data_IF_405935394582
#
_entry.id   IF_405935394582
#
_cell.length_a   1.000
_cell.length_b   1.000
_cell.length_c   1.000
_cell.angle_alpha   90.00
_cell.angle_beta   90.00
_cell.angle_gamma   90.00
#
_symmetry.space_group_name_H-M   'P 1'
#
loop_
_entity.id
_entity.type
_entity.pdbx_description
1 polymer ?
#
# COMPACT_ATOMS: atom_id res chain seq x y z
N UNK A 1 -9.95 -5.99 6.54
CA UNK A 1 -9.63 -7.15 5.08
C UNK A 1 -9.74 -6.31 3.89
N UNK A 2 -8.75 -5.73 2.99
CA UNK A 2 -8.89 -5.81 1.72
C UNK A 2 -9.86 -6.63 1.10
N UNK A 3 -10.64 -6.36 0.24
CA UNK A 3 -11.18 -7.11 -0.88
C UNK A 3 -11.75 -9.06 -0.51
N UNK A 4 -12.25 -9.40 0.00
CA UNK A 4 -12.20 -11.12 0.69
C UNK A 4 -13.30 -11.47 -0.45
N UNK A 5 -13.57 -11.23 -1.76
CA UNK A 5 -14.26 -11.86 -2.90
C UNK A 5 -13.45 -12.47 -3.60
N UNK A 6 -12.37 -12.62 -3.35
CA UNK A 6 -11.62 -13.40 -4.30
C UNK A 6 -10.43 -14.67 -4.15
N UNK A 7 -9.99 -15.24 -4.20
CA UNK A 7 -8.69 -15.90 -3.80
C UNK A 7 -7.14 -15.46 -3.66
N UNK A 8 -6.72 -14.26 -4.64
CA UNK A 8 -5.79 -13.16 -4.33
C UNK A 8 -6.18 -12.43 -3.38
N UNK A 9 -7.05 -11.53 -2.60
CA UNK A 9 -7.71 -10.82 -2.00
C UNK A 9 -7.74 -11.90 -0.31
N UNK A 10 -8.03 -12.58 -0.77
CA UNK A 10 -8.16 -13.71 0.86
C UNK A 10 -6.34 -13.89 1.14
N UNK A 11 -5.94 -14.56 0.42
CA UNK A 11 -4.67 -14.68 0.84
C UNK A 11 -3.73 -13.73 0.75
N UNK A 12 -3.87 -12.17 0.31
CA UNK A 12 -3.35 -11.20 0.81
C UNK A 12 -3.29 -10.86 2.47
N UNK A 13 -5.02 -11.15 2.38
CA UNK A 13 -5.44 -10.54 4.36
C UNK A 13 -4.60 -11.72 5.11
N UNK A 14 -4.77 -13.17 4.12
CA UNK A 14 -4.03 -14.13 5.05
C UNK A 14 -2.38 -13.92 5.38
N UNK A 15 -1.90 -13.30 4.67
CA UNK A 15 -0.19 -12.74 4.63
C UNK A 15 0.00 -11.95 5.61
N UNK A 16 -1.04 -10.63 5.63
CA UNK A 16 -1.04 -9.52 6.39
C UNK A 16 -0.87 -10.06 8.06
N UNK A 17 -1.80 -10.55 7.65
CA UNK A 17 -2.59 -11.45 9.36
C UNK A 17 -1.23 -12.09 10.12
N UNK A 18 -0.77 -12.62 9.04
CA UNK A 18 0.42 -14.01 9.73
C UNK A 18 1.49 -12.68 10.19
N UNK A 19 1.84 -12.10 8.91
CA UNK A 19 2.96 -10.75 8.99
C UNK A 19 3.11 -9.88 10.65
N UNK A 20 1.60 -9.59 10.61
CA UNK A 20 1.61 -8.67 11.78
C UNK A 20 1.38 -9.46 13.49
N UNK A 21 0.88 -10.98 13.22
CA UNK A 21 1.11 -11.84 14.25
C UNK A 21 2.73 -12.05 14.29
N UNK A 22 3.57 -12.49 13.66
CA UNK A 22 4.50 -12.71 13.85
C UNK A 22 5.78 -11.22 14.17
N UNK A 23 5.07 -10.55 13.92
CA UNK A 23 5.57 -8.39 14.52
C UNK A 23 4.58 -8.23 16.07
N UNK A 24 3.59 -9.57 16.46
CA UNK A 24 2.88 -9.60 18.16
C UNK A 24 2.25 -9.28 17.76
N UNK A 25 1.47 -8.59 16.83
CA UNK A 25 0.36 -7.43 16.92
C UNK A 25 -0.76 -8.81 15.99
N UNK A 26 -1.39 -8.66 17.39
CA UNK A 26 -2.81 -9.59 16.91
C UNK A 26 -4.17 -8.70 16.69
N UNK A 27 -4.44 -8.45 15.80
CA UNK A 27 -5.89 -7.78 15.17
C UNK A 27 -7.41 -8.81 14.95
N UNK A 28 -8.37 -8.22 15.79
CA UNK A 28 -9.46 -8.70 15.81
C UNK A 28 -10.21 -8.66 14.21
N UNK A 29 -11.09 -9.24 13.81
CA UNK A 29 -12.22 -8.74 12.85
C UNK A 29 -12.37 -7.39 12.55
N UNK A 30 -12.64 -6.96 13.47
CA UNK A 30 -12.97 -5.66 13.64
C UNK A 30 -12.10 -4.15 13.27
N UNK A 31 -11.06 -4.94 13.72
CA UNK A 31 -9.31 -3.35 13.58
C UNK A 31 -8.76 -4.11 12.57
N UNK A 32 -9.08 -5.18 11.87
CA UNK A 32 -9.12 -5.46 10.43
C UNK A 32 -9.71 -5.12 9.60
N UNK A 33 -11.06 -4.92 9.83
CA UNK A 33 -12.26 -3.71 9.38
C UNK A 33 -11.45 -2.34 9.59
N UNK A 34 -11.31 -1.76 10.18
CA UNK A 34 -11.26 -0.69 10.70
C UNK A 34 -9.89 -0.23 9.73
N UNK A 35 -8.79 -1.19 9.80
CA UNK A 35 -7.09 -0.83 8.85
C UNK A 35 -7.97 -0.97 7.06
N UNK A 36 -9.05 -1.27 6.53
CA UNK A 36 -9.14 -1.44 5.35
C UNK A 36 -10.12 -0.28 5.06
N UNK A 37 -10.93 0.13 6.16
CA UNK A 37 -11.43 1.58 6.37
C UNK A 37 -10.47 3.08 5.34
N UNK A 38 -9.57 3.06 6.97
CA UNK A 38 -8.38 3.59 7.14
C UNK A 38 -7.60 3.83 5.51
N UNK A 39 -7.20 2.51 4.95
CA UNK A 39 -6.42 2.75 3.90
C UNK A 39 -7.47 3.15 2.67
N UNK A 40 -8.55 2.97 2.46
CA UNK A 40 -9.47 3.75 1.81
C UNK A 40 -9.23 5.39 1.87
N UNK A 41 -9.08 5.35 3.18
CA UNK A 41 -9.12 7.15 3.12
C UNK A 41 -7.97 7.42 2.98
N UNK A 42 -6.92 7.07 3.12
CA UNK A 42 -5.20 7.00 2.59
C UNK A 42 -5.48 7.58 1.45
N UNK A 43 -5.69 6.10 0.81
CA UNK A 43 -5.61 6.31 -1.01
C UNK A 43 -6.77 7.42 -1.41
N UNK A 44 -8.02 7.48 -1.03
CA UNK A 44 -9.02 9.00 -1.63
C UNK A 44 -8.26 10.31 -1.31
N UNK A 45 -7.93 10.32 -0.32
CA UNK A 45 -6.78 11.55 0.07
C UNK A 45 -5.84 11.76 -0.71
N UNK A 46 -4.92 11.18 -1.10
CA UNK A 46 -3.98 11.36 -2.27
C UNK A 46 -4.60 11.34 -3.36
N UNK A 47 -5.77 10.89 -3.62
CA UNK A 47 -6.32 10.78 -4.89
C UNK A 47 -6.54 12.57 -4.93
N UNK A 48 -7.42 12.94 -4.33
CA UNK A 48 -7.98 14.27 -3.86
C UNK A 48 -6.52 15.34 -4.09
N UNK A 49 -5.48 14.89 -3.33
CA UNK A 49 -4.44 15.68 -3.34
C UNK A 49 -4.28 16.09 -4.76
N UNK A 50 -4.19 14.63 -5.55
CA UNK A 50 -3.69 14.80 -7.00
C UNK A 50 -4.88 15.65 -7.89
N UNK A 51 -5.80 15.71 -7.99
CA UNK A 51 -7.03 16.44 -8.44
C UNK A 51 -6.91 18.06 -7.83
N UNK A 52 -6.69 18.45 -6.76
CA UNK A 52 -6.42 19.90 -6.24
C UNK A 52 -5.25 20.33 -6.85
N UNK A 53 -4.29 19.39 -7.13
CA UNK A 53 -2.79 19.65 -8.29
C UNK A 53 -3.07 20.02 -9.38
N UNK A 54 -4.23 19.74 -9.93
CA UNK A 54 -4.61 19.40 -11.29
C UNK A 54 -4.28 18.72 -12.28
N UNK A 55 -4.28 17.04 -11.78
CA UNK A 55 -3.52 16.15 -11.95
C UNK A 55 -4.61 14.74 -12.15
N UNK A 56 -5.86 15.24 -12.75
CA UNK A 56 -6.92 14.20 -12.73
C UNK A 56 -6.08 12.89 -13.32
N UNK A 57 -5.15 13.01 -13.88
CA UNK A 57 -4.53 11.90 -14.93
C UNK A 57 -4.20 10.66 -13.70
N UNK A 58 -3.08 11.55 -12.57
CA UNK A 58 -2.59 10.26 -11.82
C UNK A 58 -3.61 10.28 -10.47
N UNK A 59 -4.45 11.13 -10.40
CA UNK A 59 -5.71 11.08 -9.55
C UNK A 59 -6.32 9.48 -9.80
N UNK A 60 -6.83 9.44 -11.25
CA UNK A 60 -7.42 8.27 -11.48
C UNK A 60 -6.64 7.47 -11.75
N UNK A 61 -5.38 7.30 -11.49
CA UNK A 61 -3.81 6.56 -11.98
C UNK A 61 -3.23 6.61 -11.14
N UNK A 62 -3.02 6.87 -9.45
CA UNK A 62 -2.57 6.62 -9.16
C UNK A 62 -1.01 6.27 -9.01
N UNK A 63 -0.10 6.76 -8.90
CA UNK A 63 1.48 6.90 -9.62
C UNK A 63 1.56 5.58 -8.31
N UNK A 64 2.53 4.45 -8.66
CA UNK A 64 2.93 3.29 -7.84
C UNK A 64 3.61 3.39 -6.74
N UNK A 65 4.56 4.85 -6.58
CA UNK A 65 4.96 5.06 -5.52
C UNK A 65 3.98 5.61 -4.19
N UNK A 66 2.88 6.31 -4.78
CA UNK A 66 2.03 7.09 -4.06
C UNK A 66 1.03 6.26 -3.79
N UNK A 67 0.88 4.92 -3.94
CA UNK A 67 0.17 3.82 -3.59
C UNK A 67 0.75 3.12 -2.54
N UNK A 68 2.33 3.27 -2.93
CA UNK A 68 2.96 2.41 -1.96
C UNK A 68 3.18 3.30 0.00
N UNK A 69 2.89 4.44 -0.60
CA UNK A 69 2.97 5.31 0.40
C UNK A 69 1.86 5.34 0.89
N UNK A 70 1.31 5.47 0.51
CA UNK A 70 -0.37 5.30 1.09
C UNK A 70 -0.40 3.79 1.79
N UNK A 71 0.05 2.76 1.38
CA UNK A 71 0.43 1.22 2.29
C UNK A 71 1.04 1.55 3.17
N UNK A 72 2.50 1.70 3.32
CA UNK A 72 3.08 2.35 4.41
C UNK A 72 2.73 2.74 5.39
N UNK A 73 1.84 3.97 5.49
CA UNK A 73 1.35 4.79 6.54
C UNK A 73 0.39 3.96 7.01
N UNK A 74 -1.04 3.12 6.31
CA UNK A 74 -1.89 2.73 6.44
C UNK A 74 -1.27 1.19 7.64
N UNK A 75 -0.10 0.67 7.08
CA UNK A 75 0.43 -0.67 7.98
C UNK A 75 1.47 0.45 9.54
N UNK A 76 1.84 1.59 8.74
CA UNK A 76 2.61 1.98 10.38
C UNK A 76 1.63 2.78 11.29
N UNK A 77 0.22 3.15 11.10
CA UNK A 77 -0.81 3.81 12.24
C UNK A 77 -0.95 2.62 12.51
N UNK A 78 -0.94 1.17 12.30
CA UNK A 78 -1.28 0.29 12.86
C UNK A 78 -0.35 -0.36 13.89
N UNK A 79 0.88 -0.49 13.75
CA UNK A 79 2.20 -0.95 14.12
C UNK A 79 2.54 -2.23 13.62
N UNK A 80 2.18 -2.25 12.28
CA UNK A 80 1.74 -3.40 11.60
C UNK A 80 3.57 -2.95 10.98
N UNK A 81 4.40 -3.92 10.25
CA UNK A 81 5.64 -3.85 9.32
C UNK A 81 4.83 -3.95 7.84
N UNK A 82 5.24 -2.64 7.62
CA UNK A 82 4.52 -2.48 6.19
C UNK A 82 5.06 -3.09 4.70
N UNK A 83 6.29 -4.32 5.35
CA UNK A 83 6.41 -5.64 4.54
C UNK A 83 5.14 -6.68 4.52
N UNK A 84 4.22 -6.37 5.56
CA UNK A 84 3.01 -7.50 5.60
C UNK A 84 2.52 -6.98 4.02
N UNK A 85 2.61 -6.24 3.55
CA UNK A 85 1.90 -5.85 1.90
C UNK A 85 2.60 -6.70 0.90
N UNK A 86 1.98 -7.52 0.46
CA UNK A 86 2.43 -8.62 -0.51
C UNK A 86 3.30 -8.03 -1.62
N UNK A 87 3.27 -6.71 -2.16
CA UNK A 87 3.82 -6.31 -3.07
C UNK A 87 5.10 -5.31 -3.24
N UNK A 88 5.18 -5.01 -1.82
CA UNK A 88 5.72 -4.30 -1.47
C UNK A 88 7.65 -4.87 -1.79
N UNK A 89 7.99 -5.73 -1.21
CA UNK A 89 9.53 -5.83 -1.44
C UNK A 89 9.99 -6.10 -2.99
N UNK A 90 9.05 -6.44 -3.94
CA UNK A 90 9.35 -6.52 -5.43
C UNK A 90 9.60 -5.15 -5.44
N UNK A 91 8.13 -4.18 -5.01
CA UNK A 91 8.54 -2.26 -5.28
C UNK A 91 9.70 -2.31 -5.21
N UNK A 92 10.30 -2.19 -3.95
CA UNK A 92 11.22 -1.85 -3.45
C UNK A 92 12.58 -2.24 -3.74
N UNK A 93 12.47 -3.65 -4.26
CA UNK A 93 13.89 -4.06 -5.28
C UNK A 93 13.62 -3.68 -6.65
N UNK A 94 12.38 -3.67 -7.49
CA UNK A 94 12.54 -2.88 -8.42
C UNK A 94 13.15 -1.27 -8.80
N UNK A 95 12.49 -0.54 -7.25
CA UNK A 95 13.63 0.82 -6.94
C UNK A 95 15.21 0.70 -7.21
N UNK A 96 15.48 0.00 -6.87
CA UNK A 96 16.85 -0.13 -6.56
C UNK A 96 17.00 -0.63 -7.57
N UNK A 97 17.03 -1.42 -8.42
CA UNK A 97 17.68 -1.91 -9.78
C UNK A 97 17.37 -0.81 -11.13
N UNK A 98 15.95 -0.25 -10.92
CA UNK A 98 16.02 1.04 -11.52
C UNK A 98 16.65 2.09 -11.47
N UNK A 99 16.57 2.47 -10.43
CA UNK A 99 18.01 3.57 -9.80
C UNK A 99 19.29 3.45 -10.17
N UNK A 100 19.84 1.75 -10.42
CA UNK A 100 21.11 2.23 -10.52
C UNK A 100 20.82 1.99 -12.38
N UNK A 101 19.86 1.91 -13.07
CA UNK A 101 19.75 1.96 -14.67
C UNK A 101 19.39 3.38 -14.87
N UNK A 102 18.86 4.64 -14.13
CA UNK A 102 18.12 5.60 -15.12
C UNK A 102 18.75 7.19 -14.47
N UNK A 103 20.02 6.96 -15.12
CA UNK A 103 21.18 7.85 -15.51
C UNK A 103 21.28 7.66 -17.17
N UNK A 104 20.02 8.32 -17.88
CA UNK A 104 20.20 8.05 -19.14
C UNK A 104 19.05 9.07 -19.77
N UNK A 105 18.80 10.33 -20.18
CA UNK A 105 18.59 11.59 -20.81
C UNK A 105 17.32 11.55 -21.20
N UNK A 106 16.37 12.92 -20.55
CA UNK A 106 15.54 13.57 -21.31
C UNK A 106 16.47 14.48 -21.62
N UNK A 107 17.20 15.04 -22.62
CA UNK A 107 16.82 16.23 -23.60
C UNK A 107 16.43 16.50 -24.83
#
# INVERSE_FOLDING_TARGET
MVRNDNAPGATANIFADNRARDGGIRMSEREWNQFGVDLMRHDLDERRGQLDAGRPDLALNLPVRDVQDVHDRSFQAHQIDPNAWTPREFLQAARRHGGEGETARTQ
#
